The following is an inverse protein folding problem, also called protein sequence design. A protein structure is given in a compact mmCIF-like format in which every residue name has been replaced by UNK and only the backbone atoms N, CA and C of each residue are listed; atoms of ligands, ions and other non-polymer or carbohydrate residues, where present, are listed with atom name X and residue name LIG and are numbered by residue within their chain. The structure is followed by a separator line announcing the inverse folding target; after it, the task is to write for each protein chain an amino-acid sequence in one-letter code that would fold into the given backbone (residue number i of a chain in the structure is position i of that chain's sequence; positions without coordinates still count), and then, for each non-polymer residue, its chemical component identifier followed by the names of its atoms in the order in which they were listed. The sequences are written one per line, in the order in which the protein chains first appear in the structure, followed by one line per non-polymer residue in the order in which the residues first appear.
data_IF_700002151002
#
_entry.id   IF_700002151002
#
_cell.length_a   1.000
_cell.length_b   1.000
_cell.length_c   1.000
_cell.angle_alpha   90.00
_cell.angle_beta   90.00
_cell.angle_gamma   90.00
#
_symmetry.space_group_name_H-M   'P 1'
#
loop_
_entity.id
_entity.type
_entity.pdbx_description
1 polymer ?
#
# COMPACT_ATOMS: atom_id res chain seq x y z
N UNK A 1 14.37 -19.27 15.60
CA UNK A 1 13.61 -18.37 16.75
C UNK A 1 13.00 -17.05 16.89
N UNK A 2 14.36 -16.25 17.25
CA UNK A 2 13.81 -14.83 17.01
C UNK A 2 13.88 -14.46 15.34
N UNK A 3 14.34 -15.16 14.96
CA UNK A 3 14.43 -15.34 13.45
C UNK A 3 13.16 -15.46 12.84
N UNK A 4 11.85 -16.17 13.63
CA UNK A 4 10.55 -15.66 13.07
C UNK A 4 10.47 -14.17 13.02
N UNK A 5 10.21 -13.31 14.20
CA UNK A 5 9.81 -12.51 14.46
C UNK A 5 10.93 -11.25 13.09
N UNK A 6 11.43 -11.91 12.20
CA UNK A 6 12.51 -11.22 11.24
C UNK A 6 11.36 -11.29 9.80
N UNK A 7 11.00 -12.71 10.03
CA UNK A 7 10.74 -13.04 8.45
C UNK A 7 8.99 -12.15 8.36
N UNK A 8 8.40 -11.87 9.40
CA UNK A 8 7.20 -10.93 9.55
C UNK A 8 6.95 -10.08 8.27
N UNK A 9 8.01 -9.19 8.67
CA UNK A 9 8.25 -8.01 7.84
C UNK A 9 8.00 -8.37 6.15
N UNK A 10 9.40 -9.52 6.22
CA UNK A 10 9.11 -9.54 4.90
C UNK A 10 7.86 -10.17 4.12
N UNK A 11 7.19 -11.17 4.88
CA UNK A 11 5.66 -11.26 3.99
C UNK A 11 5.34 -9.76 4.09
N UNK A 12 5.01 -9.41 5.06
CA UNK A 12 4.00 -7.78 4.32
C UNK A 12 5.16 -6.91 2.96
N UNK A 13 6.01 -7.11 3.59
CA UNK A 13 6.97 -6.41 1.51
C UNK A 13 6.04 -7.22 0.90
N UNK A 14 6.71 -8.58 1.08
CA UNK A 14 5.88 -8.84 -0.10
C UNK A 14 4.47 -8.79 -0.58
N UNK A 15 3.42 -8.55 -0.09
CA UNK A 15 2.61 -8.26 -0.44
C UNK A 15 2.43 -7.21 -0.95
N UNK A 16 3.39 -6.49 -0.67
CA UNK A 16 3.15 -5.28 -0.61
C UNK A 16 3.71 -4.68 -2.10
N UNK A 17 4.60 -5.60 -2.27
CA UNK A 17 5.49 -5.40 -3.68
C UNK A 17 4.20 -6.40 -4.96
N UNK A 18 3.93 -7.08 -4.21
CA UNK A 18 2.66 -7.66 -5.61
C UNK A 18 2.03 -7.05 -5.59
N UNK A 19 1.06 -6.30 -4.58
CA UNK A 19 0.20 -5.11 -5.27
C UNK A 19 0.67 -3.99 -5.89
N UNK A 20 1.28 -3.71 -6.12
CA UNK A 20 2.11 -2.35 -6.20
C UNK A 20 2.29 -2.96 -8.07
N UNK A 21 2.66 -4.18 -8.35
CA UNK A 21 2.78 -5.11 -9.33
C UNK A 21 1.37 -5.08 -10.18
N UNK A 22 0.72 -5.23 -9.62
CA UNK A 22 -0.66 -5.98 -9.99
C UNK A 22 -1.59 -4.79 -10.26
N UNK A 23 -0.97 -3.39 -9.83
CA UNK A 23 -2.13 -2.38 -9.88
C UNK A 23 -1.27 -0.98 -10.01
N UNK A 24 -0.39 -0.96 -10.57
CA UNK A 24 0.67 -0.02 -10.92
C UNK A 24 -0.50 1.57 -10.37
N UNK A 25 -1.42 1.18 -11.37
CA UNK A 25 -2.01 2.61 -11.61
C UNK A 25 -2.73 3.16 -9.86
N UNK A 26 -3.23 2.14 -9.64
CA UNK A 26 -3.67 2.54 -8.70
C UNK A 26 -3.14 3.59 -6.96
N UNK A 27 -2.07 2.64 -7.01
CA UNK A 27 0.02 3.07 -6.33
C UNK A 27 -0.34 4.12 -6.46
N UNK A 28 -0.16 4.64 -7.82
CA UNK A 28 0.43 5.63 -8.06
C UNK A 28 -0.84 6.71 -7.31
N UNK A 29 -1.65 6.49 -7.50
CA UNK A 29 -3.06 7.62 -6.56
C UNK A 29 -3.05 7.17 -5.10
N UNK A 30 -2.56 6.06 -5.02
CA UNK A 30 -2.07 6.13 -3.03
C UNK A 30 -1.15 6.61 -3.15
N UNK A 31 0.16 6.82 -3.58
CA UNK A 31 0.98 7.84 -3.45
C UNK A 31 0.51 9.48 -3.30
N UNK A 32 -0.02 9.52 -4.24
CA UNK A 32 -0.71 11.18 -3.82
C UNK A 32 -0.75 11.50 -2.98
N UNK A 33 -1.74 10.12 -2.39
CA UNK A 33 -3.02 10.27 -0.84
C UNK A 33 -1.90 10.17 0.39
N UNK A 34 -0.62 9.42 0.09
CA UNK A 34 0.42 9.25 0.91
C UNK A 34 0.84 10.65 0.82
N UNK A 35 1.66 11.13 -0.25
CA UNK A 35 2.02 12.65 0.06
C UNK A 35 1.45 13.56 0.16
N UNK A 36 -0.02 13.66 0.39
CA UNK A 36 -0.91 14.89 0.53
C UNK A 36 -0.89 14.80 2.34
N UNK A 37 -1.47 13.52 2.49
CA UNK A 37 -1.35 13.42 4.24
C UNK A 37 0.15 13.58 4.76
N UNK A 38 1.16 13.50 4.16
CA UNK A 38 2.50 13.80 4.63
C UNK A 38 2.31 15.50 5.32
N UNK A 39 2.52 15.77 3.60
CA UNK A 39 2.28 17.40 4.07
C UNK A 39 1.46 18.57 4.67
N UNK A 40 0.23 18.10 4.41
CA UNK A 40 -0.55 18.69 5.23
C UNK A 40 -0.70 18.11 7.13
N UNK A 41 -1.16 16.94 7.42
CA UNK A 41 -1.41 16.81 8.60
C UNK A 41 0.35 15.93 9.14
N UNK A 42 1.28 15.44 8.44
CA UNK A 42 2.53 15.11 8.90
C UNK A 42 2.15 14.17 8.85
N UNK A 43 1.51 13.11 8.63
CA UNK A 43 0.87 11.66 8.86
C UNK A 43 1.35 11.02 8.03
N UNK A 44 2.37 10.05 8.39
CA UNK A 44 3.13 8.78 7.58
C UNK A 44 2.32 7.73 7.36
N UNK A 45 1.90 7.41 6.09
CA UNK A 45 1.03 5.72 5.80
C UNK A 45 2.56 5.19 6.09
N UNK A 46 1.76 4.17 6.78
CA UNK A 46 2.75 2.90 6.52
C UNK A 46 2.52 1.81 5.01
N UNK A 47 3.58 1.15 5.03
CA UNK A 47 2.86 0.35 4.31
C UNK A 47 1.52 -0.98 3.79
N UNK A 48 1.02 -1.18 4.99
CA UNK A 48 0.27 -2.10 5.45
C UNK A 48 -1.42 -0.71 4.76
N UNK A 49 -1.02 0.12 4.93
CA UNK A 49 -2.19 1.20 5.00
C UNK A 49 -2.45 1.42 3.51
N UNK A 50 -0.93 1.56 2.83
CA UNK A 50 -0.89 2.04 1.46
C UNK A 50 -1.31 0.36 0.76
N UNK A 51 -1.10 -0.81 0.80
CA UNK A 51 -1.68 -1.87 0.41
C UNK A 51 -2.84 -1.84 0.17
N UNK A 52 -3.45 -1.24 1.56
CA UNK A 52 -5.26 -1.67 2.03
C UNK A 52 -5.88 -0.40 0.70
N UNK A 53 -5.15 0.73 0.91
CA UNK A 53 -5.89 1.77 0.61
C UNK A 53 -5.70 1.28 -1.74
N UNK A 54 -4.46 1.08 -1.70
CA UNK A 54 -4.36 0.69 -3.39
C UNK A 54 -5.25 -0.31 -3.39
N UNK A 55 -5.55 -1.75 -3.13
CA UNK A 55 -6.27 -2.61 -2.98
C UNK A 55 -8.11 -1.93 -3.61
N UNK A 56 -8.20 -1.05 -2.35
CA UNK A 56 -9.87 -0.40 -1.96
C UNK A 56 -9.85 0.32 -3.60
N UNK A 57 -8.93 1.03 -4.07
CA UNK A 57 -8.96 1.46 -5.35
C UNK A 57 -8.80 1.28 -6.27
N UNK A 58 -8.43 0.01 -6.61
CA UNK A 58 -8.04 -0.67 -7.42
C UNK A 58 -9.81 -1.43 -7.90
N UNK A 59 -10.29 -2.26 -6.49
CA UNK A 59 -11.55 -2.48 -6.82
C UNK A 59 -12.59 -1.39 -7.28
N UNK A 60 -12.58 -0.22 -6.79
CA UNK A 60 -13.51 0.76 -7.20
C UNK A 60 -13.40 0.69 -9.01
N UNK A 61 -12.28 1.11 -9.14
CA UNK A 61 -11.74 1.21 -10.64
C UNK A 61 -12.34 -0.29 -11.61
N UNK A 62 -12.23 -1.20 -10.48
CA UNK A 62 -13.40 -2.32 -11.57
C UNK A 62 -14.47 -2.20 -11.87
N UNK A 63 -15.23 -1.76 -10.69
CA UNK A 63 -16.15 -1.88 -10.64
C UNK A 63 -16.95 -0.90 -11.30
N UNK A 64 -16.31 0.48 -11.72
CA UNK A 64 -16.63 1.19 -12.65
C UNK A 64 -16.47 0.72 -14.39
N UNK A 65 -15.73 -0.51 -14.26
CA UNK A 65 -16.05 -0.76 -15.99
C UNK A 65 -16.49 -1.87 -16.56
#
# INVERSE_FOLDING_TARGET
LLDDAATLPSSDDSLFQMIIKRFPESYETTLKIVAFLSKTRGYQVSKDEQTYITIHLARIVQKNV
#
